data_IF_857271616712
#
_entry.id   IF_857271616712
#
_cell.length_a   1.000
_cell.length_b   1.000
_cell.length_c   1.000
_cell.angle_alpha   90.00
_cell.angle_beta   90.00
_cell.angle_gamma   90.00
#
_symmetry.space_group_name_H-M   'P 1'
#
loop_
_entity.id
_entity.type
_entity.pdbx_description
1 polymer ?
#
# COMPACT_ATOMS: atom_id res chain seq x y z
N UNK A 1 18.75 20.72 17.01
CA UNK A 1 17.13 20.45 17.59
C UNK A 1 16.22 19.91 16.96
N UNK A 2 16.40 18.80 16.99
CA UNK A 2 15.72 17.73 16.00
C UNK A 2 14.19 18.18 16.73
N UNK A 3 13.69 18.69 15.26
CA UNK A 3 12.14 19.15 15.86
C UNK A 3 11.16 17.96 15.47
N UNK A 4 10.45 17.43 15.97
CA UNK A 4 9.26 16.86 16.18
C UNK A 4 8.71 15.61 14.79
N UNK A 5 10.15 14.87 14.39
CA UNK A 5 10.26 14.22 13.72
C UNK A 5 8.75 12.77 13.91
N UNK A 6 7.59 12.69 13.70
CA UNK A 6 6.56 11.56 14.10
C UNK A 6 7.13 10.64 13.42
N UNK A 7 7.71 9.33 13.73
CA UNK A 7 7.80 7.97 13.21
C UNK A 7 7.23 6.94 14.14
N UNK A 8 6.85 5.91 13.43
CA UNK A 8 6.69 4.59 14.06
C UNK A 8 7.41 3.88 14.68
N UNK A 9 7.05 3.25 15.98
CA UNK A 9 8.26 3.01 17.04
C UNK A 9 8.87 1.52 16.79
N UNK A 10 9.76 1.34 16.81
CA UNK A 10 10.23 -0.02 16.73
C UNK A 10 9.64 -1.08 16.89
N UNK A 11 9.24 -1.46 18.35
CA UNK A 11 8.01 -2.23 18.43
C UNK A 11 7.45 -2.67 17.24
N UNK A 12 6.48 -1.43 16.84
CA UNK A 12 5.52 -1.47 15.82
C UNK A 12 6.05 -1.97 15.08
N UNK A 13 7.25 -1.59 14.07
CA UNK A 13 8.13 -1.74 12.69
C UNK A 13 8.63 -2.91 12.70
N UNK A 14 9.27 -3.55 13.65
CA UNK A 14 9.26 -4.97 13.82
C UNK A 14 8.38 -6.08 13.82
N UNK A 15 7.15 -5.47 14.32
CA UNK A 15 6.15 -6.40 14.11
C UNK A 15 5.19 -6.54 12.78
N UNK A 16 5.69 -4.95 12.27
CA UNK A 16 5.05 -4.47 10.53
C UNK A 16 6.18 -5.65 9.54
N UNK A 17 7.48 -5.44 9.78
CA UNK A 17 8.42 -6.40 9.11
C UNK A 17 8.06 -7.81 9.64
N UNK A 18 7.81 -8.08 10.39
CA UNK A 18 7.41 -9.97 10.64
C UNK A 18 5.86 -10.31 9.99
N UNK A 19 5.11 -9.39 9.85
CA UNK A 19 3.98 -9.49 9.00
C UNK A 19 3.88 -9.20 7.69
N UNK A 20 4.95 -8.39 7.06
CA UNK A 20 5.22 -8.48 5.75
C UNK A 20 6.14 -9.98 5.02
N UNK A 21 6.47 -10.02 5.97
CA UNK A 21 7.73 -11.42 5.41
C UNK A 21 6.59 -12.83 5.71
N UNK A 22 5.73 -13.01 6.79
CA UNK A 22 4.33 -13.74 6.61
C UNK A 22 3.87 -13.70 5.17
N UNK A 23 3.39 -12.69 4.99
CA UNK A 23 2.30 -12.37 4.27
C UNK A 23 2.96 -12.84 2.24
N UNK A 24 4.21 -12.20 2.05
CA UNK A 24 4.92 -12.04 1.12
C UNK A 24 5.27 -13.70 0.30
N UNK A 25 5.09 -14.58 1.27
CA UNK A 25 5.13 -16.02 0.83
C UNK A 25 3.88 -16.52 0.56
N UNK A 26 2.53 -15.75 0.49
CA UNK A 26 1.05 -16.12 0.40
C UNK A 26 0.85 -15.89 -1.19
N UNK A 27 0.39 -16.72 -1.70
CA UNK A 27 -0.61 -16.65 -2.88
C UNK A 27 -1.50 -15.21 -3.06
N UNK A 28 -1.62 -14.31 -3.88
CA UNK A 28 -2.39 -12.84 -4.35
C UNK A 28 -3.72 -13.20 -3.70
N UNK A 29 -4.44 -14.14 -3.96
CA UNK A 29 -5.92 -14.65 -3.65
C UNK A 29 -5.81 -14.90 -2.19
N UNK A 30 -4.74 -15.26 -1.57
CA UNK A 30 -4.82 -15.52 -0.02
C UNK A 30 -4.87 -13.96 0.74
N UNK A 31 -3.99 -12.99 -0.18
CA UNK A 31 -3.85 -11.54 -0.03
C UNK A 31 -5.15 -10.79 -0.16
N UNK A 32 -6.12 -11.27 -0.86
CA UNK A 32 -7.19 -10.28 -1.25
C UNK A 32 -8.35 -11.00 -0.25
N UNK A 33 -8.50 -11.77 0.04
CA UNK A 33 -9.61 -12.35 1.44
C UNK A 33 -8.99 -12.02 2.58
N UNK A 34 -7.33 -11.68 2.75
CA UNK A 34 -7.69 -10.81 3.83
C UNK A 34 -7.65 -9.44 3.80
N UNK A 35 -7.38 -8.96 2.68
CA UNK A 35 -7.81 -7.62 2.84
C UNK A 35 -9.25 -7.30 2.93
N UNK A 36 -10.00 -8.25 2.15
CA UNK A 36 -11.42 -7.78 2.55
C UNK A 36 -12.02 -8.02 3.93
N UNK A 37 -11.15 -9.40 4.72
CA UNK A 37 -11.83 -9.48 5.54
C UNK A 37 -11.37 -8.11 6.98
N UNK A 38 -10.26 -6.92 6.60
CA UNK A 38 -10.08 -6.29 7.43
C UNK A 38 -10.62 -4.78 6.59
N UNK A 39 -11.56 -4.59 5.72
CA UNK A 39 -11.91 -3.66 5.14
C UNK A 39 -13.48 -3.29 5.05
N UNK A 40 -14.00 -2.44 4.65
CA UNK A 40 -15.75 -1.98 4.85
C UNK A 40 -16.03 -3.12 3.44
N UNK A 41 -15.01 -3.90 2.14
CA UNK A 41 -15.77 -4.16 1.30
C UNK A 41 -16.25 -5.66 1.83
N UNK A 42 -16.99 -5.74 0.78
CA UNK A 42 -18.30 -7.78 1.24
C UNK A 42 -17.74 -8.42 0.14
N UNK A 43 -16.62 -8.14 -1.10
CA UNK A 43 -16.40 -8.81 -2.05
C UNK A 43 -14.90 -8.65 -2.69
N UNK A 44 -14.01 -9.63 -3.05
CA UNK A 44 -12.54 -9.10 -3.43
C UNK A 44 -12.50 -10.16 -4.48
N UNK A 45 -11.37 -9.63 -5.67
CA UNK A 45 -10.75 -10.65 -6.28
C UNK A 45 -9.25 -10.30 -6.88
N UNK A 46 -8.55 -11.32 -7.24
CA UNK A 46 -7.75 -10.69 -7.92
C UNK A 46 -8.01 -10.57 -9.40
N UNK A 47 -6.97 -9.14 -9.67
CA UNK A 47 -7.19 -9.10 -11.08
C UNK A 47 -5.69 -9.08 -11.50
N UNK A 48 -5.58 -9.75 -13.07
CA UNK A 48 -4.44 -10.15 -13.67
C UNK A 48 -4.20 -9.20 -14.72
N UNK A 49 -3.07 -8.49 -15.53
CA UNK A 49 -3.12 -8.36 -16.82
C UNK A 49 -2.94 -8.83 -17.54
N UNK A 50 -3.18 -8.81 -18.59
CA UNK A 50 -3.38 -9.72 -20.19
C UNK A 50 -1.56 -9.58 -20.60
N UNK A 51 -0.59 -9.06 -20.09
CA UNK A 51 1.04 -8.74 -19.87
C UNK A 51 1.97 -9.41 -19.72
N UNK A 52 3.02 -8.99 -20.49
CA UNK A 52 4.32 -10.09 -20.07
C UNK A 52 5.20 -9.76 -19.16
N UNK A 53 4.28 -8.69 -18.10
CA UNK A 53 5.73 -8.42 -17.01
C UNK A 53 4.76 -9.08 -15.57
N UNK A 54 5.45 -10.09 -14.97
CA UNK A 54 5.51 -10.34 -13.77
C UNK A 54 5.71 -9.43 -12.45
N UNK A 55 4.24 -8.83 -12.52
CA UNK A 55 3.86 -7.91 -12.10
C UNK A 55 2.77 -7.44 -11.53
N UNK A 56 1.93 -7.87 -12.57
CA UNK A 56 0.30 -7.21 -13.00
C UNK A 56 -0.40 -7.56 -11.97
N UNK A 57 -0.67 -7.88 -10.61
CA UNK A 57 -1.56 -8.70 -9.90
C UNK A 57 -1.96 -7.88 -8.94
N UNK A 58 -3.37 -7.30 -9.22
CA UNK A 58 -4.29 -6.20 -8.48
C UNK A 58 -5.23 -6.93 -7.77
N UNK A 59 -5.34 -6.54 -6.03
CA UNK A 59 -6.44 -6.83 -5.58
C UNK A 59 -7.70 -5.88 -5.70
N UNK A 60 -8.60 -6.02 -6.24
CA UNK A 60 -9.82 -5.67 -5.72
C UNK A 60 -10.71 -5.86 -5.10
N UNK A 61 -11.01 -4.80 -4.42
CA UNK A 61 -12.28 -4.87 -3.52
C UNK A 61 -13.20 -3.90 -3.31
N UNK A 62 -14.72 -4.65 -2.91
CA UNK A 62 -15.65 -3.77 -3.89
C UNK A 62 -16.76 -4.26 -2.61
N UNK A 63 -17.88 -3.10 -2.43
CA UNK A 63 -19.38 -3.67 -1.98
C UNK A 63 -19.99 -4.65 -2.91
N UNK A 64 -21.37 -5.44 -2.39
CA UNK A 64 -21.53 -6.06 -3.18
C UNK A 64 -22.55 -5.24 -4.22
N UNK A 65 -21.86 -5.56 -5.53
CA UNK A 65 -22.97 -5.43 -6.44
C UNK A 65 -22.12 -3.50 -6.86
N UNK A 66 -21.08 -3.46 -6.44
CA UNK A 66 -20.70 -1.77 -6.95
C UNK A 66 -20.24 -2.26 -8.99
N UNK A 67 -20.09 -1.19 -9.23
CA UNK A 67 -19.30 -1.14 -10.47
C UNK A 67 -18.13 -1.11 -10.14
N UNK A 68 -16.92 -1.34 -11.55
CA UNK A 68 -15.35 -1.44 -11.48
C UNK A 68 -14.69 -0.13 -10.86
N UNK A 69 -15.99 1.00 -11.27
CA UNK A 69 -15.53 2.25 -10.79
C UNK A 69 -15.76 2.52 -9.19
N UNK A 70 -16.03 2.26 -8.58
CA UNK A 70 -16.34 2.30 -6.89
C UNK A 70 -15.35 0.59 -6.47
N UNK A 71 -14.89 0.23 -7.08
CA UNK A 71 -13.63 -0.25 -6.83
C UNK A 71 -12.34 -0.03 -6.07
N UNK A 72 -11.86 -0.55 -4.91
CA UNK A 72 -10.66 0.02 -4.43
C UNK A 72 -9.73 -0.78 -5.89
N UNK A 73 -8.68 -0.26 -5.84
CA UNK A 73 -7.68 -1.07 -6.45
C UNK A 73 -6.03 -1.44 -5.80
N UNK A 74 -5.66 -2.51 -5.50
CA UNK A 74 -4.38 -2.39 -4.62
C UNK A 74 -3.35 -3.26 -5.35
N UNK A 75 -2.14 -2.42 -5.85
CA UNK A 75 -1.34 -3.71 -5.83
C UNK A 75 -1.02 -4.52 -4.73
N UNK A 76 -0.58 -5.53 -5.04
CA UNK A 76 0.29 -6.63 -4.12
C UNK A 76 0.99 -5.98 -2.86
N UNK A 77 1.87 -5.15 -2.81
CA UNK A 77 3.04 -4.80 -2.28
C UNK A 77 2.01 -3.68 -1.35
N UNK A 78 1.46 -3.11 -1.63
CA UNK A 78 0.43 -2.15 -0.97
C UNK A 78 -0.83 -3.00 -0.38
N UNK A 79 -1.33 -3.98 -0.93
CA UNK A 79 -2.31 -4.56 0.04
C UNK A 79 -1.08 -5.96 1.41
N UNK A 80 0.03 -6.20 0.88
CA UNK A 80 0.84 -7.03 2.32
C UNK A 80 1.30 -5.44 3.00
N UNK A 81 1.34 -4.89 2.36
CA UNK A 81 2.00 -3.66 3.53
C UNK A 81 0.38 -3.31 4.78
N UNK A 82 0.20 -2.65 4.10
CA UNK A 82 -1.73 -2.23 4.49
C UNK A 82 -2.37 -3.94 6.06
N UNK A 83 -2.06 -4.50 5.16
CA UNK A 83 -2.30 -6.08 6.40
C UNK A 83 -1.43 -6.09 7.44
N UNK A 84 -0.26 -5.92 6.62
CA UNK A 84 0.27 -6.02 7.86
C UNK A 84 0.75 -5.13 8.67
N UNK A 85 0.33 -3.66 8.52
CA UNK A 85 0.19 -2.77 9.05
C UNK A 85 -0.97 -2.74 10.44
N UNK A 86 -2.50 -3.42 9.95
CA UNK A 86 -3.23 -3.46 10.47
C UNK A 86 -3.22 -4.25 11.63
N UNK A 87 -2.33 -5.39 11.43
CA UNK A 87 -1.95 -6.62 12.39
C UNK A 87 -0.87 -6.21 13.48
N UNK A 88 0.03 -5.70 12.94
CA UNK A 88 0.53 -5.06 13.51
C UNK A 88 0.54 -3.96 14.84
N UNK A 89 -0.58 -2.67 14.13
CA UNK A 89 -1.10 -1.96 15.12
C UNK A 89 -2.11 -2.40 16.26
N UNK A 90 -2.31 -3.69 16.21
CA UNK A 90 -3.63 -4.38 17.10
C UNK A 90 -3.01 -4.45 18.55
N UNK A 91 -1.58 -4.37 19.33
CA UNK A 91 -1.76 -4.34 20.21
C UNK A 91 -1.72 -2.20 21.22
N UNK A 92 -1.35 -1.36 19.89
CA UNK A 92 -1.45 0.08 19.98
C UNK A 92 -2.93 0.41 20.27
N UNK A 93 -3.59 -0.01 19.20
CA UNK A 93 -4.62 0.69 18.57
C UNK A 93 -6.37 -0.28 19.14
N UNK A 94 -7.18 -0.17 19.84
CA UNK A 94 -8.25 -0.96 20.13
C UNK A 94 -9.44 -0.95 19.05
N UNK A 95 -9.65 -0.14 18.37
CA UNK A 95 -10.18 0.47 17.51
C UNK A 95 -10.00 -0.09 15.54
N UNK A 96 -10.70 -1.33 15.59
CA UNK A 96 -10.08 -1.77 13.80
C UNK A 96 -9.91 -0.72 12.49
N UNK A 97 -11.27 0.30 12.78
CA UNK A 97 -10.96 1.48 12.18
C UNK A 97 -10.04 1.78 11.94
N UNK A 98 -9.11 2.48 13.11
CA UNK A 98 -8.07 3.20 13.23
C UNK A 98 -6.75 2.12 12.93
N UNK A 99 -6.57 1.08 13.03
CA UNK A 99 -5.56 0.30 12.74
C UNK A 99 -5.94 0.02 11.14
N UNK A 100 -6.51 0.06 10.66
CA UNK A 100 -6.32 0.33 9.06
C UNK A 100 -6.16 1.88 8.75
N UNK A 101 -6.48 2.86 9.17
CA UNK A 101 -6.13 4.15 8.74
C UNK A 101 -4.98 4.25 8.84
N UNK A 102 -4.07 4.11 10.02
CA UNK A 102 -3.21 4.19 10.51
C UNK A 102 -2.05 2.99 9.42
N UNK A 103 -2.31 1.79 9.15
CA UNK A 103 -1.49 0.96 8.44
C UNK A 103 -1.42 1.65 6.89
N UNK A 104 -2.36 2.68 6.45
CA UNK A 104 -2.57 3.23 5.30
C UNK A 104 -1.56 4.15 5.35
N UNK A 105 -1.52 4.80 5.76
CA UNK A 105 -0.46 6.35 6.17
C UNK A 105 1.06 5.68 6.46
N UNK A 106 1.24 4.72 7.33
CA UNK A 106 2.55 4.22 7.59
C UNK A 106 3.23 3.88 6.50
N UNK A 107 2.55 3.30 5.50
CA UNK A 107 3.27 3.31 4.32
C UNK A 107 4.18 4.05 3.26
N UNK A 108 4.23 5.49 4.22
CA UNK A 108 5.31 6.36 3.74
C UNK A 108 6.50 6.08 4.72
N UNK A 109 6.68 5.14 6.02
CA UNK A 109 7.73 4.71 6.37
C UNK A 109 8.43 3.39 5.97
N UNK A 110 8.09 3.11 4.74
CA UNK A 110 8.40 1.98 4.52
C UNK A 110 9.98 1.88 4.06
N UNK A 111 10.48 0.99 4.55
CA UNK A 111 12.24 0.97 4.33
C UNK A 111 12.36 0.06 3.22
N UNK A 112 11.66 -0.90 2.89
CA UNK A 112 11.91 -1.56 1.81
C UNK A 112 10.67 -2.34 1.65
N UNK A 113 10.67 -2.82 0.07
CA UNK A 113 9.36 -3.42 -0.87
C UNK A 113 8.79 -4.49 -0.05
N UNK A 114 7.27 -4.03 0.06
CA UNK A 114 6.75 -5.27 0.98
C UNK A 114 6.84 -6.64 -0.03
N UNK A 115 7.10 -6.39 -0.83
CA UNK A 115 6.96 -7.80 -1.67
C UNK A 115 8.36 -8.34 -2.04
N UNK A 116 8.83 -7.69 -2.69
CA UNK A 116 10.39 -8.01 -3.41
C UNK A 116 11.28 -7.98 -2.05
N UNK A 117 11.70 -7.07 -1.71
CA UNK A 117 12.37 -6.35 -0.48
C UNK A 117 13.51 -5.98 -0.85
N UNK A 118 13.22 -5.54 -1.79
CA UNK A 118 14.17 -4.18 -2.84
C UNK A 118 13.83 -3.04 -2.52
N UNK A 119 14.94 -1.89 -2.39
CA UNK A 119 15.45 -0.63 -2.26
C UNK A 119 14.25 -0.02 -2.76
N UNK A 120 13.22 0.97 -1.97
CA UNK A 120 12.88 2.03 -2.00
C UNK A 120 13.46 3.52 -2.50
N UNK A 121 12.65 3.94 -3.36
CA UNK A 121 13.26 5.31 -3.84
C UNK A 121 11.76 6.40 -4.29
N UNK A 122 12.37 7.08 -2.86
CA UNK A 122 11.41 8.74 -3.48
C UNK A 122 11.69 9.35 -5.15
N UNK A 123 10.85 9.85 -5.61
CA UNK A 123 10.44 10.05 -6.66
C UNK A 123 9.30 10.97 -6.71
N UNK A 124 9.34 11.59 -7.98
CA UNK A 124 7.92 12.69 -8.28
C UNK A 124 7.23 11.81 -9.67
N UNK A 125 6.10 11.79 -9.40
CA UNK A 125 5.03 11.27 -10.42
C UNK A 125 4.78 12.06 -11.21
N UNK A 126 5.91 11.55 -12.12
CA UNK A 126 6.32 12.64 -13.96
C UNK A 126 5.23 11.35 -14.71
N UNK A 127 4.33 12.25 -15.16
CA UNK A 127 3.20 11.38 -16.28
C UNK A 127 3.63 11.17 -17.12
N UNK A 128 3.95 10.00 -17.71
CA UNK A 128 4.65 9.98 -19.06
C UNK A 128 3.76 10.58 -19.93
N UNK A 129 2.72 10.75 -20.34
CA UNK A 129 2.11 11.57 -21.27
C UNK A 129 1.40 13.24 -21.07
N UNK A 130 2.03 14.06 -20.11
CA UNK A 130 2.22 15.29 -20.19
C UNK A 130 1.10 15.73 -19.11
N UNK A 131 0.60 15.41 -17.66
CA UNK A 131 -0.15 15.92 -17.18
C UNK A 131 0.45 16.83 -16.06
N UNK A 132 0.53 17.90 -16.68
CA UNK A 132 0.14 19.04 -15.48
C UNK A 132 -1.41 19.48 -16.06
N UNK A 133 -1.22 19.85 -15.00
CA UNK A 133 -2.76 20.70 -14.40
C UNK A 133 -2.86 22.02 -14.68
N UNK A 134 -1.26 22.69 -14.45
CA UNK A 134 -1.32 24.20 -14.68
C UNK A 134 0.63 24.78 -14.47
N UNK A 135 1.02 25.35 -15.37
CA UNK A 135 2.32 25.73 -15.26
C UNK A 135 3.04 25.51 -13.86
N UNK A 136 2.39 25.96 -12.77
CA UNK A 136 3.02 26.18 -11.71
C UNK A 136 2.59 24.74 -10.61
N UNK A 137 1.94 23.87 -11.10
CA UNK A 137 1.71 22.78 -10.58
C UNK A 137 3.07 21.51 -10.50
N UNK A 138 3.95 21.69 -9.10
CA UNK A 138 4.55 20.63 -8.81
C UNK A 138 4.18 19.32 -8.70
N UNK A 139 5.04 18.27 -9.13
CA UNK A 139 4.73 16.86 -9.36
C UNK A 139 4.54 16.14 -7.98
N UNK A 140 3.99 15.45 -7.50
CA UNK A 140 3.52 14.43 -6.11
C UNK A 140 4.57 14.09 -5.77
N UNK A 141 5.28 14.35 -4.47
CA UNK A 141 6.68 13.09 -3.99
C UNK A 141 5.54 11.73 -4.10
N UNK A 142 6.91 10.81 -4.46
CA UNK A 142 6.03 9.42 -4.29
C UNK A 142 7.19 8.47 -3.34
N UNK A 143 6.41 7.19 -2.67
CA UNK A 143 7.93 6.10 -2.06
C UNK A 143 7.31 5.37 -3.17
N UNK A 144 8.40 5.00 -3.99
CA UNK A 144 8.12 3.62 -5.13
C UNK A 144 9.03 2.80 -5.08
N UNK A 145 8.66 1.28 -5.29
CA UNK A 145 9.81 0.00 -5.70
C UNK A 145 10.32 0.26 -7.23
N UNK A 146 11.09 0.31 -7.25
CA UNK A 146 11.44 0.50 -8.84
C UNK A 146 11.45 -0.89 -9.61
N UNK A 147 11.70 -2.33 -8.98
CA UNK A 147 12.07 -3.84 -9.21
C UNK A 147 10.57 -4.23 -9.67
N UNK A 148 9.50 -3.82 -8.44
CA UNK A 148 8.25 -4.26 -8.65
C UNK A 148 7.64 -3.15 -10.07
N UNK A 149 8.22 -1.50 -9.93
CA UNK A 149 7.37 -1.04 -10.59
C UNK A 149 6.46 -0.32 -9.93
N UNK A 150 6.18 -0.65 -8.82
CA UNK A 150 4.86 -0.17 -7.92
C UNK A 150 4.75 1.14 -7.01
N UNK A 151 4.06 2.09 -7.32
CA UNK A 151 4.08 3.08 -6.05
C UNK A 151 3.47 2.91 -4.96
N UNK A 152 3.92 2.85 -4.01
CA UNK A 152 3.56 2.06 -2.55
C UNK A 152 2.95 3.53 -2.18
N UNK A 153 3.17 4.44 -1.96
CA UNK A 153 2.66 6.31 -1.40
C UNK A 153 2.80 7.19 -2.66
N UNK A 154 1.91 8.16 -2.09
CA UNK A 154 1.87 9.00 -2.64
C UNK A 154 1.70 10.62 -1.81
N UNK A 155 2.68 11.61 -1.44
CA UNK A 155 3.00 12.42 -0.39
C UNK A 155 1.91 13.02 -0.50
N UNK A 156 1.19 13.68 0.93
CA UNK A 156 0.47 14.49 0.53
C UNK A 156 1.16 16.52 -0.04
N UNK A 157 0.55 17.24 -0.56
CA UNK A 157 0.83 18.61 -0.62
C UNK A 157 0.67 19.21 0.12
N UNK A 158 1.60 20.26 0.22
CA UNK A 158 1.63 21.13 1.49
C UNK A 158 0.79 22.38 1.39
#
# INVERSE_FOLDING_TARGET
MDGDAVAPTDEYRDRWNAEMARLRIRETEAIADVAREISPATESRVVRGDGDADGDEWVALSAAGANTVDETWLRRPVAIAEIAGYRAAEPFLSDESFRLAAARTNRMFLDACPDCEGDLKRGVDLPCCGGYTGPDEEPAETLACPDCGVRLFTFPRE
#
